data_IF_555060183956
#
_entry.id   IF_555060183956
#
_cell.length_a   1.000
_cell.length_b   1.000
_cell.length_c   1.000
_cell.angle_alpha   90.00
_cell.angle_beta   90.00
_cell.angle_gamma   90.00
#
_symmetry.space_group_name_H-M   'P 1'
#
loop_
_entity.id
_entity.type
_entity.pdbx_description
1 polymer ?
#
# COMPACT_ATOMS: atom_id res chain seq x y z
N UNK A 1 -47.94 -9.22 -5.54
CA UNK A 1 -48.07 -8.02 -6.53
C UNK A 1 -47.19 -8.83 -7.41
N UNK A 2 -47.50 -8.72 -8.33
CA UNK A 2 -46.80 -9.45 -9.78
C UNK A 2 -45.76 -8.04 -10.25
N UNK A 3 -44.12 -8.19 -10.31
CA UNK A 3 -43.11 -7.29 -11.36
C UNK A 3 -42.66 -8.49 -12.34
N UNK A 4 -42.29 -7.75 -13.04
CA UNK A 4 -41.58 -8.32 -14.50
C UNK A 4 -40.20 -8.65 -14.24
N UNK A 5 -39.58 -9.95 -14.44
CA UNK A 5 -37.94 -9.93 -13.88
C UNK A 5 -37.12 -10.00 -14.92
N UNK A 6 -35.88 -10.23 -15.17
CA UNK A 6 -35.09 -9.91 -16.16
C UNK A 6 -35.41 -10.62 -16.97
N UNK A 7 -35.94 -11.44 -17.28
CA UNK A 7 -36.71 -12.74 -18.44
C UNK A 7 -38.07 -12.11 -18.96
N UNK A 8 -38.14 -10.99 -19.03
CA UNK A 8 -39.82 -10.29 -19.49
C UNK A 8 -41.02 -11.55 -18.95
N UNK A 9 -40.62 -11.89 -17.25
CA UNK A 9 -41.49 -12.38 -16.75
C UNK A 9 -42.71 -12.05 -15.95
N UNK A 10 -43.83 -12.35 -15.46
CA UNK A 10 -44.29 -11.76 -14.28
C UNK A 10 -44.16 -12.84 -13.27
N UNK A 11 -43.61 -12.33 -12.48
CA UNK A 11 -43.21 -13.07 -10.77
C UNK A 11 -43.86 -12.43 -9.49
N UNK A 12 -44.03 -13.28 -8.73
CA UNK A 12 -45.27 -12.87 -7.90
C UNK A 12 -43.37 -12.18 -6.33
N UNK A 13 -43.70 -11.21 -6.50
CA UNK A 13 -42.54 -10.72 -5.36
C UNK A 13 -43.53 -11.13 -3.49
N UNK A 14 -44.68 -11.17 -3.70
CA UNK A 14 -45.12 -10.99 -2.00
C UNK A 14 -45.14 -13.21 -1.94
N UNK A 15 -44.15 -13.65 -0.56
CA UNK A 15 -44.04 -15.11 -0.90
C UNK A 15 -43.80 -14.93 0.77
N UNK A 16 -45.10 -15.56 1.45
CA UNK A 16 -45.48 -15.68 2.53
C UNK A 16 -44.87 -14.75 3.77
N UNK A 17 -45.39 -13.42 3.09
CA UNK A 17 -45.56 -12.09 3.89
C UNK A 17 -44.38 -11.24 3.94
N UNK A 18 -43.13 -11.88 2.96
CA UNK A 18 -42.17 -10.92 2.41
C UNK A 18 -41.50 -10.72 1.39
N UNK A 19 -41.76 -9.08 0.81
CA UNK A 19 -41.30 -8.67 -0.63
C UNK A 19 -39.82 -9.12 -0.84
N UNK A 20 -40.14 -9.96 -2.00
CA UNK A 20 -38.13 -10.05 -2.31
C UNK A 20 -38.64 -8.77 -3.70
N UNK A 21 -37.07 -8.85 -4.39
CA UNK A 21 -36.44 -8.10 -5.46
C UNK A 21 -36.18 -9.44 -6.30
N UNK A 22 -37.07 -9.56 -7.87
CA UNK A 22 -36.47 -10.04 -8.49
C UNK A 22 -35.26 -9.80 -9.16
N UNK A 23 -34.51 -11.36 -9.73
CA UNK A 23 -32.94 -11.23 -10.13
C UNK A 23 -32.94 -9.55 -11.25
N UNK A 24 -31.90 -8.68 -11.33
CA UNK A 24 -32.11 -8.29 -12.17
C UNK A 24 -31.39 -8.26 -13.60
N UNK A 25 -30.80 -9.71 -13.88
CA UNK A 25 -29.97 -9.68 -14.63
C UNK A 25 -28.52 -10.14 -14.15
N UNK A 26 -28.06 -11.11 -15.17
CA UNK A 26 -26.51 -11.02 -14.83
C UNK A 26 -25.79 -10.15 -15.27
N UNK A 27 -24.72 -9.05 -14.57
CA UNK A 27 -24.36 -8.16 -14.77
C UNK A 27 -22.99 -8.74 -14.97
N UNK A 28 -22.91 -8.52 -17.15
CA UNK A 28 -20.97 -8.78 -17.78
C UNK A 28 -20.19 -7.72 -16.50
N UNK A 29 -19.62 -8.05 -15.86
CA UNK A 29 -18.32 -7.47 -15.41
C UNK A 29 -17.65 -6.76 -16.80
N UNK A 30 -17.16 -6.16 -17.05
CA UNK A 30 -16.06 -5.71 -17.68
C UNK A 30 -14.75 -5.47 -16.49
N UNK A 31 -13.14 -5.29 -17.06
CA UNK A 31 -12.27 -5.51 -16.20
C UNK A 31 -11.80 -3.47 -16.60
N UNK A 32 -11.24 -3.50 -15.74
CA UNK A 32 -10.20 -2.14 -15.95
C UNK A 32 -8.97 -2.93 -15.60
N UNK A 33 -8.17 -2.69 -16.54
CA UNK A 33 -6.65 -3.08 -16.83
C UNK A 33 -6.11 -2.04 -15.57
N UNK A 34 -5.20 -2.36 -14.44
CA UNK A 34 -4.65 -1.57 -13.58
C UNK A 34 -3.19 -1.40 -13.35
N UNK A 35 -2.74 -1.38 -14.85
CA UNK A 35 -0.83 -0.79 -15.52
C UNK A 35 -1.00 0.49 -15.71
N UNK A 36 -0.26 0.93 -14.67
CA UNK A 36 0.16 2.55 -14.54
C UNK A 36 1.47 2.88 -13.86
N UNK A 37 1.83 3.81 -14.11
CA UNK A 37 3.18 4.62 -13.93
C UNK A 37 3.41 4.19 -12.33
N UNK A 38 4.28 4.45 -11.30
CA UNK A 38 4.68 4.39 -10.53
C UNK A 38 3.54 5.48 -9.61
N UNK A 39 3.90 6.96 -10.19
CA UNK A 39 3.51 8.09 -9.70
C UNK A 39 2.12 7.90 -9.48
N UNK A 40 1.58 7.78 -11.00
CA UNK A 40 0.21 7.64 -10.98
C UNK A 40 -0.48 6.82 -10.12
N UNK A 41 0.05 5.73 -9.58
CA UNK A 41 -0.70 4.90 -8.77
C UNK A 41 -0.86 5.45 -7.37
N UNK A 42 0.68 6.06 -6.73
CA UNK A 42 0.75 6.96 -5.90
C UNK A 42 -0.46 7.76 -5.71
N UNK A 43 -0.26 8.43 -6.68
CA UNK A 43 -1.73 9.84 -6.65
C UNK A 43 -3.04 9.02 -6.75
N UNK A 44 -3.12 7.96 -7.68
CA UNK A 44 -4.98 7.21 -7.16
C UNK A 44 -4.84 7.11 -6.08
N UNK A 45 -4.04 6.73 -5.47
CA UNK A 45 -3.87 6.09 -3.66
C UNK A 45 -4.29 6.96 -3.08
N UNK A 46 -4.21 8.47 -3.49
CA UNK A 46 -4.37 9.36 -2.33
C UNK A 46 -3.05 9.98 -1.36
N UNK A 47 -1.78 9.72 -2.28
CA UNK A 47 -0.31 10.13 -1.26
C UNK A 47 -0.72 11.56 -0.88
N UNK A 48 -0.42 11.95 0.12
CA UNK A 48 -0.11 12.69 0.80
C UNK A 48 0.98 12.57 1.87
N UNK A 49 1.41 14.27 2.58
CA UNK A 49 2.29 14.26 3.83
C UNK A 49 1.26 13.30 4.78
N UNK A 50 2.60 13.02 5.54
CA UNK A 50 2.52 12.42 6.69
C UNK A 50 2.23 10.68 6.38
N UNK A 51 1.97 10.45 5.98
CA UNK A 51 1.49 8.89 5.15
C UNK A 51 2.56 7.69 5.77
N UNK A 52 1.60 7.18 5.84
CA UNK A 52 2.74 5.42 5.77
C UNK A 52 2.85 4.59 4.80
N UNK A 53 4.06 4.79 4.00
CA UNK A 53 4.47 3.69 3.01
C UNK A 53 4.95 2.41 3.56
N UNK A 54 4.29 1.25 3.01
CA UNK A 54 5.12 -0.09 3.85
C UNK A 54 5.62 -0.95 2.55
N UNK A 55 6.95 -1.87 2.50
CA UNK A 55 7.64 -2.23 1.65
C UNK A 55 7.90 -3.84 2.44
N UNK A 56 7.95 -4.63 1.49
CA UNK A 56 8.90 -6.21 1.32
C UNK A 56 10.15 -5.82 1.05
N UNK A 57 10.50 -6.83 1.83
CA UNK A 57 12.63 -6.88 1.52
C UNK A 57 12.50 -8.22 0.92
N UNK A 58 12.00 -9.08 0.26
CA UNK A 58 12.03 -10.23 -0.80
C UNK A 58 13.29 -9.94 -2.13
N UNK A 59 13.88 -9.06 -2.15
CA UNK A 59 14.79 -8.67 -2.95
C UNK A 59 15.48 -8.33 -2.73
N UNK A 60 15.83 -8.12 -1.07
CA UNK A 60 17.38 -7.91 -0.50
C UNK A 60 17.78 -6.68 -1.13
N UNK A 61 19.56 -6.95 -1.71
CA UNK A 61 20.43 -6.11 -1.68
C UNK A 61 19.54 -5.56 -3.92
N UNK A 62 19.36 -6.52 -4.19
CA UNK A 62 18.24 -6.33 -5.60
C UNK A 62 17.12 -5.39 -5.42
N UNK A 63 16.47 -4.82 -4.38
CA UNK A 63 15.62 -3.86 -4.01
C UNK A 63 15.69 -2.67 -4.62
N UNK A 64 15.57 -1.71 -5.69
CA UNK A 64 15.58 -1.02 -6.35
C UNK A 64 13.89 0.16 -5.86
N UNK A 65 13.04 -0.96 -5.69
CA UNK A 65 11.03 -0.69 -5.13
C UNK A 65 11.40 0.41 -4.40
N UNK A 66 11.90 0.38 -3.14
CA UNK A 66 11.85 1.48 -2.41
C UNK A 66 12.80 2.94 -2.34
N UNK A 67 13.91 2.86 -3.14
CA UNK A 67 14.39 3.84 -3.63
C UNK A 67 13.71 5.17 -4.99
N UNK A 68 13.50 4.07 -6.28
CA UNK A 68 12.25 4.41 -6.96
C UNK A 68 10.80 4.75 -6.08
N UNK A 69 10.31 4.27 -5.39
CA UNK A 69 9.24 4.76 -4.60
C UNK A 69 9.54 6.40 -4.02
N UNK A 70 10.16 6.39 -3.41
CA UNK A 70 10.73 7.43 -2.28
C UNK A 70 11.33 8.86 -3.12
N UNK A 71 11.96 8.30 -4.69
CA UNK A 71 12.01 9.29 -6.03
C UNK A 71 10.74 9.92 -6.45
N UNK A 72 9.86 8.76 -6.49
CA UNK A 72 8.29 9.16 -6.65
C UNK A 72 7.77 10.34 -5.74
N UNK A 73 7.71 9.69 -4.91
CA UNK A 73 7.08 10.52 -3.90
C UNK A 73 7.92 12.38 -3.43
N UNK A 74 9.39 11.96 -3.66
CA UNK A 74 10.01 13.39 -3.71
C UNK A 74 9.44 14.58 -4.99
N UNK A 75 9.73 14.08 -6.08
CA UNK A 75 8.90 14.62 -7.52
C UNK A 75 7.60 15.00 -7.23
N UNK A 76 6.47 14.71 -6.31
CA UNK A 76 5.37 15.00 -6.42
C UNK A 76 5.54 15.90 -5.19
N UNK A 77 5.96 16.39 -4.84
CA UNK A 77 6.48 17.42 -3.52
C UNK A 77 5.56 16.95 -1.90
N UNK A 78 5.60 15.38 -1.85
CA UNK A 78 5.21 14.98 -0.96
C UNK A 78 6.41 14.46 0.35
N UNK A 79 6.25 15.07 1.49
CA UNK A 79 6.89 15.22 2.89
C UNK A 79 6.80 14.19 3.74
N UNK A 80 7.43 14.68 4.97
CA UNK A 80 6.72 13.96 6.22
C UNK A 80 6.83 12.13 6.21
N UNK A 81 7.39 11.76 5.52
CA UNK A 81 6.81 9.85 5.06
C UNK A 81 6.87 9.68 6.08
N UNK A 82 6.30 7.93 6.93
CA UNK A 82 7.15 7.08 7.39
C UNK A 82 6.50 6.29 6.16
N UNK A 83 8.34 5.42 6.58
CA UNK A 83 8.77 4.25 6.26
C UNK A 83 8.25 2.80 6.78
N UNK A 84 7.30 1.93 6.88
CA UNK A 84 7.00 0.49 7.64
C UNK A 84 7.59 -0.63 6.87
N UNK A 85 8.94 -0.51 6.53
CA UNK A 85 9.70 -1.68 5.68
C UNK A 85 9.40 -3.18 6.80
N UNK A 86 9.82 -4.20 6.02
CA UNK A 86 9.55 -5.12 6.65
C UNK A 86 11.49 -5.42 7.07
N UNK A 87 12.64 -5.03 5.99
CA UNK A 87 13.60 -4.65 6.42
C UNK A 87 14.44 -3.91 5.39
N UNK A 88 15.61 -2.84 5.47
CA UNK A 88 16.41 -2.29 4.59
C UNK A 88 17.40 -3.39 4.36
N UNK A 89 18.16 -2.94 3.31
CA UNK A 89 19.68 -3.23 3.11
C UNK A 89 20.51 -2.21 2.41
N UNK A 90 21.90 -2.07 2.54
CA UNK A 90 23.01 -1.33 1.95
C UNK A 90 22.71 -0.58 0.25
N UNK A 91 21.72 -1.32 -0.77
CA UNK A 91 21.09 -0.72 -1.84
C UNK A 91 20.01 0.65 -1.49
N UNK A 92 19.58 0.72 -0.38
CA UNK A 92 18.98 1.57 0.39
C UNK A 92 19.01 2.41 0.38
N UNK A 93 21.05 2.98 0.45
CA UNK A 93 21.71 3.87 0.96
C UNK A 93 21.16 5.43 0.40
N UNK A 94 20.14 5.50 -0.67
CA UNK A 94 19.63 6.55 -1.16
C UNK A 94 18.27 7.23 -0.35
N UNK A 95 18.35 6.44 0.67
CA UNK A 95 17.23 6.78 1.89
C UNK A 95 17.80 7.63 2.83
N UNK A 96 19.31 7.95 2.87
CA UNK A 96 19.83 9.14 3.69
C UNK A 96 19.58 10.34 3.13
N UNK A 97 19.46 10.46 1.27
CA UNK A 97 19.18 11.76 1.30
C UNK A 97 17.70 11.70 1.59
N UNK A 98 16.90 11.18 1.05
CA UNK A 98 15.24 11.48 1.44
C UNK A 98 15.03 11.83 2.56
N UNK A 99 16.30 11.13 3.90
CA UNK A 99 16.15 11.98 5.21
C UNK A 99 16.42 13.10 5.53
N UNK A 100 17.59 13.52 4.62
CA UNK A 100 18.15 14.81 4.72
C UNK A 100 17.40 16.03 4.07
N UNK A 101 16.54 15.24 2.68
CA UNK A 101 15.28 16.12 1.91
C UNK A 101 14.00 16.80 3.33
N UNK A 102 13.49 15.95 3.93
CA UNK A 102 12.24 16.07 4.85
C UNK A 102 11.62 14.93 3.87
N UNK A 103 12.06 13.78 3.16
CA UNK A 103 10.52 12.66 2.13
C UNK A 103 10.33 12.03 3.35
N UNK A 104 11.29 11.44 4.21
CA UNK A 104 11.32 10.70 5.40
C UNK A 104 11.68 10.99 6.89
N UNK A 105 10.41 11.30 7.78
CA UNK A 105 10.68 11.61 9.01
C UNK A 105 10.61 10.28 10.11
N UNK A 106 10.02 9.41 9.42
CA UNK A 106 9.91 7.91 10.65
C UNK A 106 9.80 6.48 9.80
N UNK A 107 10.13 5.68 10.79
CA UNK A 107 10.83 4.67 10.02
C UNK A 107 10.66 3.42 11.57
N UNK A 108 9.71 2.53 10.74
CA UNK A 108 9.34 1.61 11.93
C UNK A 108 9.71 0.37 10.94
N UNK A 109 10.22 -0.73 11.81
CA UNK A 109 10.81 -2.02 10.63
C UNK A 109 12.50 -2.24 10.80
N UNK A 110 12.55 -3.78 10.24
CA UNK A 110 14.29 -3.51 10.61
C UNK A 110 15.08 -2.87 9.62
N UNK A 111 16.02 -2.48 10.32
CA UNK A 111 17.17 -1.26 9.89
C UNK A 111 18.17 -1.48 9.65
N UNK A 112 19.25 -1.52 8.65
CA UNK A 112 20.59 -2.53 9.11
C UNK A 112 21.42 -1.33 7.60
N UNK A 113 22.59 -1.40 8.07
CA UNK A 113 23.72 -1.43 7.30
C UNK A 113 23.88 0.46 7.23
N UNK A 114 24.50 0.50 6.11
CA UNK A 114 24.36 2.10 5.82
C UNK A 114 23.78 3.01 6.72
N UNK A 115 22.39 3.01 5.99
CA UNK A 115 20.94 3.84 6.58
C UNK A 115 20.93 3.83 8.06
N UNK A 116 21.43 2.37 8.86
CA UNK A 116 21.28 2.59 10.23
C UNK A 116 22.33 3.08 11.01
N UNK A 117 23.35 2.91 10.67
CA UNK A 117 24.78 3.81 10.85
C UNK A 117 24.84 5.05 10.73
N UNK A 118 24.03 6.17 9.62
CA UNK A 118 23.53 6.82 9.44
C UNK A 118 22.64 7.70 10.45
N UNK A 119 21.40 7.06 10.89
CA UNK A 119 20.16 7.14 11.70
C UNK A 119 20.96 7.11 13.44
N UNK A 120 21.49 6.52 13.03
CA UNK A 120 22.08 6.13 14.82
C UNK A 120 23.25 7.17 14.98
N UNK A 121 23.49 7.98 14.44
CA UNK A 121 24.55 9.42 14.17
C UNK A 121 23.64 10.44 14.19
N UNK A 122 22.69 10.40 13.62
CA UNK A 122 21.89 11.61 12.92
C UNK A 122 20.36 11.20 12.68
N UNK A 123 19.83 11.06 14.19
CA UNK A 123 18.64 10.63 14.98
C UNK A 123 17.38 11.75 14.04
N UNK A 124 16.19 10.49 13.30
CA UNK A 124 15.05 11.05 12.91
C UNK A 124 14.17 12.15 14.14
N UNK A 125 13.79 13.38 13.50
CA UNK A 125 12.60 13.47 14.75
C UNK A 125 11.73 12.74 15.46
N UNK A 126 11.39 11.49 15.02
CA UNK A 126 11.06 10.82 15.82
C UNK A 126 11.61 9.39 16.05
N UNK A 127 11.68 8.54 17.14
CA UNK A 127 12.35 7.36 17.40
C UNK A 127 11.92 6.48 16.06
N UNK A 128 13.18 5.38 15.86
CA UNK A 128 12.92 4.25 15.13
C UNK A 128 12.50 3.20 16.09
N UNK A 129 11.21 2.70 15.42
CA UNK A 129 10.81 1.57 16.39
C UNK A 129 11.06 0.52 15.18
N UNK A 130 11.90 -0.80 15.88
CA UNK A 130 12.82 -1.72 15.32
C UNK A 130 11.28 -2.40 16.12
N UNK A 131 10.82 -3.56 15.14
CA UNK A 131 10.22 -4.89 14.93
C UNK A 131 11.22 -6.01 14.69
N UNK A 132 10.45 -6.91 15.22
CA UNK A 132 10.75 -8.51 14.93
C UNK A 132 9.59 -8.69 13.42
N UNK A 133 9.82 -9.82 12.93
CA UNK A 133 9.10 -9.97 11.44
C UNK A 133 7.45 -10.15 12.48
N UNK A 134 7.70 -11.21 13.25
CA UNK A 134 6.22 -11.88 14.24
C UNK A 134 5.64 -10.28 14.30
N UNK A 135 6.31 -9.51 15.16
CA UNK A 135 5.77 -8.34 15.92
C UNK A 135 5.44 -7.30 15.05
N UNK A 136 6.08 -7.20 13.82
CA UNK A 136 5.60 -6.26 12.52
C UNK A 136 4.17 -6.53 12.45
N UNK A 137 3.76 -8.14 12.12
CA UNK A 137 2.57 -8.70 11.74
C UNK A 137 1.52 -8.66 12.62
N UNK A 138 1.77 -8.49 13.94
CA UNK A 138 1.03 -8.52 15.30
C UNK A 138 0.59 -6.71 15.48
N UNK A 139 1.58 -5.88 14.80
CA UNK A 139 1.01 -4.71 15.03
C UNK A 139 0.07 -4.04 13.78
N UNK A 140 0.95 -4.28 13.22
CA UNK A 140 -0.49 -4.27 11.43
C UNK A 140 -1.95 -5.04 12.07
N UNK A 141 -1.69 -6.24 12.58
CA UNK A 141 -3.32 -7.05 12.86
C UNK A 141 -3.88 -6.06 13.91
N UNK A 142 -3.37 -5.24 14.78
CA UNK A 142 -3.65 -4.91 15.74
C UNK A 142 -4.62 -3.98 15.64
N UNK A 143 -3.61 -3.41 14.82
CA UNK A 143 -3.99 -1.70 14.32
C UNK A 143 -2.69 -0.50 15.21
N UNK A 144 -1.78 -1.20 15.77
CA UNK A 144 -0.46 -0.30 16.18
C UNK A 144 0.21 -0.05 14.84
N UNK A 145 0.51 -0.38 13.88
CA UNK A 145 0.86 0.04 12.50
C UNK A 145 0.31 -0.11 11.06
N UNK A 146 -0.43 0.94 11.16
CA UNK A 146 -1.60 1.15 9.51
C UNK A 146 -0.70 1.57 8.67
N UNK A 147 -0.64 1.40 7.50
CA UNK A 147 0.35 0.99 6.02
C UNK A 147 -1.02 1.95 5.40
N UNK A 148 -0.57 2.89 4.76
CA UNK A 148 -1.82 3.82 4.30
C UNK A 148 -1.34 3.05 3.04
N UNK A 149 -0.62 3.30 2.28
CA UNK A 149 0.02 2.46 1.39
C UNK A 149 0.58 1.20 1.13
N UNK A 150 0.36 0.25 0.24
CA UNK A 150 1.73 -0.87 0.27
C UNK A 150 2.01 -0.79 -1.35
N UNK A 151 3.42 -0.85 -1.18
CA UNK A 151 4.09 -1.17 -2.32
C UNK A 151 5.19 -2.48 -2.20
N UNK A 152 4.56 -2.77 -2.97
CA UNK A 152 4.84 -4.94 -3.18
C UNK A 152 5.52 -5.16 -4.76
N UNK A 153 6.46 -5.50 -4.93
CA UNK A 153 7.26 -5.93 -6.32
C UNK A 153 6.90 -7.13 -6.03
N UNK A 154 6.33 -7.80 -7.16
CA UNK A 154 5.99 -8.97 -8.01
C UNK A 154 6.89 -9.49 -8.95
N UNK A 155 7.33 -10.33 -9.38
CA UNK A 155 7.83 -11.03 -10.34
C UNK A 155 7.01 -11.12 -11.98
N UNK A 156 6.23 -11.13 -11.33
CA UNK A 156 4.85 -11.45 -12.19
C UNK A 156 3.64 -11.07 -11.70
N UNK A 157 2.54 -10.26 -12.08
CA UNK A 157 1.46 -9.90 -12.01
C UNK A 157 0.56 -9.82 -13.30
N UNK A 158 -1.02 -10.25 -13.36
CA UNK A 158 -1.55 -10.10 -14.15
C UNK A 158 -2.00 -7.99 -14.29
N UNK A 159 -2.45 -8.04 -15.54
CA UNK A 159 -3.54 -6.90 -15.34
C UNK A 159 -4.12 -6.23 -14.21
N UNK A 160 -4.87 -6.99 -13.52
CA UNK A 160 -5.43 -6.98 -12.54
C UNK A 160 -4.76 -7.22 -11.48
N UNK A 161 -4.11 -7.68 -10.89
CA UNK A 161 -3.01 -7.37 -10.03
C UNK A 161 -2.89 -9.09 -8.99
N UNK A 162 -3.06 -9.99 -10.11
CA UNK A 162 -2.78 -11.32 -9.15
C UNK A 162 -1.51 -11.64 -9.95
#
# INVERSE_FOLDING_TARGET
MKVENAADRPVEIDISGKTFKPFAGAKKHGYTSKVTSLSDALKKCGLKDEMCLSFHHQLRNGDSVINMTLEAVRELGVKNMMMAQTAIFNVHEPVIDFIKEGVVNRIEGSINGVVGDYISRNPLPYPVVLRSHGGRWAAVKTGELHPNIAVIPASAADERGN
#
